data_IF_850264868400
#
_entry.id   IF_850264868400
#
_cell.length_a   1.000
_cell.length_b   1.000
_cell.length_c   1.000
_cell.angle_alpha   90.00
_cell.angle_beta   90.00
_cell.angle_gamma   90.00
#
_symmetry.space_group_name_H-M   'P 1'
#
loop_
_entity.id
_entity.type
_entity.pdbx_description
1 polymer ?
#
# COMPACT_ATOMS: atom_id res chain seq x y z
N UNK A 1 0.39 16.75 31.99
CA UNK A 1 0.93 16.05 30.59
C UNK A 1 0.89 14.77 30.15
N UNK A 2 0.01 14.79 29.97
CA UNK A 2 -0.25 13.18 29.57
C UNK A 2 0.45 12.65 28.87
N UNK A 3 1.30 11.76 29.06
CA UNK A 3 2.07 11.05 28.07
C UNK A 3 1.16 10.13 26.94
N UNK A 4 1.40 10.66 25.54
CA UNK A 4 0.33 10.16 24.63
C UNK A 4 0.45 8.73 24.63
N UNK A 5 -0.08 7.41 25.42
CA UNK A 5 0.22 6.25 24.66
C UNK A 5 1.04 6.01 23.33
N UNK A 6 1.93 5.51 23.51
CA UNK A 6 2.42 5.04 21.72
C UNK A 6 1.51 3.45 21.87
N UNK A 7 0.54 3.39 21.30
CA UNK A 7 -0.14 2.73 21.06
C UNK A 7 0.79 1.59 19.81
N UNK A 8 1.08 0.20 20.22
CA UNK A 8 1.78 -0.85 19.29
C UNK A 8 1.70 -1.09 17.98
N UNK A 9 0.46 -0.59 18.24
CA UNK A 9 -0.28 -1.55 16.82
C UNK A 9 -1.86 0.34 16.72
N UNK A 10 -2.72 0.50 15.65
CA UNK A 10 -3.56 0.74 14.86
C UNK A 10 -4.37 0.16 14.21
N UNK A 11 -5.36 -0.05 14.13
CA UNK A 11 -6.38 -1.23 13.10
C UNK A 11 -7.25 -0.54 12.52
N UNK A 12 -7.46 -0.41 11.02
CA UNK A 12 -8.30 0.17 10.36
C UNK A 12 -9.40 -0.94 9.58
N UNK A 13 -10.08 -0.54 9.87
CA UNK A 13 -11.53 -1.22 9.16
C UNK A 13 -11.71 -0.60 7.56
N UNK A 14 -12.06 -1.40 6.60
CA UNK A 14 -13.19 -1.61 5.66
C UNK A 14 -14.30 -0.49 5.66
N UNK A 15 -14.66 -0.86 7.14
CA UNK A 15 -15.83 -0.55 7.78
C UNK A 15 -16.24 0.79 7.99
N UNK A 16 -17.15 1.82 7.52
CA UNK A 16 -16.75 2.92 8.27
C UNK A 16 -16.91 3.38 10.28
N UNK A 17 -16.27 4.23 10.81
CA UNK A 17 -16.74 4.09 12.08
C UNK A 17 -18.20 4.76 12.40
N UNK A 18 -18.07 4.03 13.50
CA UNK A 18 -19.55 4.31 14.35
C UNK A 18 -19.89 5.92 14.53
N UNK A 19 -19.42 7.14 14.18
CA UNK A 19 -20.07 8.56 14.66
C UNK A 19 -20.65 8.84 14.28
N UNK A 20 -21.78 8.13 13.61
CA UNK A 20 -22.99 8.86 13.60
C UNK A 20 -23.20 9.11 11.66
N UNK A 21 -22.54 8.28 10.89
CA UNK A 21 -22.58 8.85 9.25
C UNK A 21 -22.52 7.75 8.26
N UNK A 22 -22.03 6.54 9.07
CA UNK A 22 -21.59 5.31 8.81
C UNK A 22 -22.63 4.07 8.88
N UNK A 23 -23.23 3.56 7.78
CA UNK A 23 -24.40 2.78 7.67
C UNK A 23 -24.19 0.96 8.63
N UNK A 24 -22.67 1.25 8.57
CA UNK A 24 -21.99 -0.40 8.67
C UNK A 24 -21.27 -0.14 10.13
N UNK A 25 -21.40 -1.06 10.91
CA UNK A 25 -19.92 -0.66 12.39
C UNK A 25 -18.50 -0.87 12.05
N UNK A 26 -17.95 -0.22 12.24
CA UNK A 26 -16.43 -0.65 12.42
C UNK A 26 -15.38 -1.69 12.94
N UNK A 27 -16.38 -2.86 13.15
CA UNK A 27 -16.10 -3.80 14.05
C UNK A 27 -15.11 -3.29 15.50
N UNK A 28 -14.98 -2.19 15.69
CA UNK A 28 -13.88 -1.65 17.35
C UNK A 28 -13.07 -1.35 16.86
N UNK A 29 -12.91 -1.08 15.42
CA UNK A 29 -11.02 -0.50 14.66
C UNK A 29 -11.25 1.14 15.50
N UNK A 30 -10.03 1.24 15.29
CA UNK A 30 -9.53 2.78 15.99
C UNK A 30 -9.82 3.52 14.77
N UNK A 31 -9.89 3.27 13.67
CA UNK A 31 -9.78 4.01 11.92
C UNK A 31 -10.48 3.29 11.12
N UNK A 32 -11.15 4.00 10.45
CA UNK A 32 -12.01 3.47 9.25
C UNK A 32 -12.32 4.67 8.45
N UNK A 33 -13.77 4.56 7.61
CA UNK A 33 -13.98 5.78 6.71
C UNK A 33 -15.16 6.32 7.39
N UNK A 34 -14.56 7.28 7.55
CA UNK A 34 -15.54 8.03 8.54
C UNK A 34 -16.83 8.75 8.08
N UNK A 35 -16.80 9.30 6.71
CA UNK A 35 -18.07 9.35 5.45
C UNK A 35 -17.93 8.73 4.06
N UNK A 36 -18.45 8.75 3.41
CA UNK A 36 -18.31 8.08 1.92
C UNK A 36 -17.78 9.02 1.01
N UNK A 37 -17.11 10.19 1.36
CA UNK A 37 -15.97 10.47 0.60
C UNK A 37 -14.71 10.77 1.03
N UNK A 38 -14.42 9.93 2.65
CA UNK A 38 -13.04 9.07 2.91
C UNK A 38 -12.20 8.81 1.85
N UNK A 39 -11.39 9.52 1.18
CA UNK A 39 -10.27 9.31 0.25
C UNK A 39 -9.24 8.28 0.81
N UNK A 40 -9.15 7.86 1.67
CA UNK A 40 -7.66 6.56 2.11
C UNK A 40 -8.46 5.60 2.75
N UNK A 41 -9.57 5.53 2.93
CA UNK A 41 -10.82 4.83 3.71
C UNK A 41 -9.66 4.45 4.96
N UNK A 42 -9.31 5.71 5.93
CA UNK A 42 -8.88 5.55 7.06
C UNK A 42 -7.21 5.24 7.28
N UNK A 43 -6.87 4.74 5.97
CA UNK A 43 -5.47 4.03 6.18
C UNK A 43 -4.21 5.40 6.65
N UNK A 44 -4.87 6.76 5.75
CA UNK A 44 -3.88 8.14 6.01
C UNK A 44 -3.89 8.39 7.07
N UNK A 45 -5.24 8.37 8.27
CA UNK A 45 -5.67 8.70 9.19
C UNK A 45 -4.83 7.98 10.19
N UNK A 46 -4.70 6.77 10.53
CA UNK A 46 -4.26 5.92 11.07
C UNK A 46 -2.46 5.83 11.09
N UNK A 47 -2.17 6.02 9.57
CA UNK A 47 -0.32 6.21 9.53
C UNK A 47 -0.09 7.69 10.12
N UNK A 48 -0.72 8.57 10.06
CA UNK A 48 -0.48 9.64 11.02
C UNK A 48 -0.55 9.80 12.05
N UNK A 49 -1.48 9.17 12.80
CA UNK A 49 -1.73 8.96 14.28
C UNK A 49 -0.73 8.07 14.97
N UNK A 50 -0.43 6.99 14.17
CA UNK A 50 0.26 6.17 15.08
C UNK A 50 1.50 6.56 15.12
N UNK A 51 2.20 7.57 14.14
CA UNK A 51 3.42 7.91 14.12
C UNK A 51 4.84 6.54 13.92
N UNK A 52 4.81 5.41 14.53
CA UNK A 52 5.84 4.60 14.59
C UNK A 52 4.92 3.13 14.73
N UNK A 53 5.53 1.67 14.47
CA UNK A 53 4.56 0.61 14.70
C UNK A 53 3.63 0.13 13.70
N UNK A 54 2.41 -0.94 13.74
CA UNK A 54 2.09 -1.26 13.14
C UNK A 54 0.51 -1.07 12.90
N UNK A 55 -0.19 -0.67 11.88
CA UNK A 55 -1.08 -0.09 11.06
C UNK A 55 -1.35 -1.76 10.53
N UNK A 56 -2.68 -1.89 11.30
CA UNK A 56 -2.83 -3.72 10.99
C UNK A 56 -4.86 -3.07 10.03
N UNK A 57 -4.76 -3.72 9.04
CA UNK A 57 -5.49 -3.66 8.23
C UNK A 57 -6.94 -5.28 8.46
N UNK A 58 -7.65 -4.61 9.08
CA UNK A 58 -8.48 -5.92 8.90
C UNK A 58 -9.02 -6.09 7.83
N UNK A 59 -9.92 -7.35 7.95
CA UNK A 59 -10.56 -7.83 6.67
C UNK A 59 -11.50 -7.09 6.00
N UNK A 60 -11.88 -7.40 4.78
CA UNK A 60 -12.34 -6.33 3.71
C UNK A 60 -11.67 -5.39 2.57
N UNK A 61 -12.09 -4.14 1.71
CA UNK A 61 -11.86 -3.70 0.43
C UNK A 61 -11.74 -2.52 0.89
N UNK A 62 -10.49 -1.80 0.74
CA UNK A 62 -9.93 -0.68 0.95
C UNK A 62 -10.35 0.51 -0.02
N UNK A 63 -11.23 1.16 -0.08
CA UNK A 63 -11.57 1.66 -1.77
C UNK A 63 -10.35 2.97 -1.60
N UNK A 64 -9.30 3.46 -2.19
CA UNK A 64 -8.38 4.78 -2.30
C UNK A 64 -8.48 5.37 -3.52
N UNK A 65 -8.82 7.00 -3.41
CA UNK A 65 -8.67 7.98 -4.29
C UNK A 65 -7.95 8.92 -4.00
N UNK A 66 -6.62 8.49 -2.66
CA UNK A 66 -5.54 9.39 -2.67
C UNK A 66 -4.67 8.55 -2.56
N UNK A 67 -3.56 9.10 -2.62
CA UNK A 67 -2.12 8.14 -2.36
C UNK A 67 -1.63 7.71 -1.43
N UNK A 68 -1.68 6.16 -0.66
CA UNK A 68 -1.00 6.20 0.55
C UNK A 68 0.30 6.35 1.09
N UNK A 69 1.03 7.33 1.47
CA UNK A 69 2.47 7.44 1.93
C UNK A 69 2.91 6.67 3.14
N UNK A 70 3.24 5.58 3.34
CA UNK A 70 3.75 5.09 4.52
C UNK A 70 5.04 5.54 4.72
N UNK A 71 5.19 6.41 6.07
CA UNK A 71 6.45 6.98 6.68
C UNK A 71 7.39 6.14 7.32
N UNK A 72 8.22 6.36 7.40
CA UNK A 72 9.50 5.97 8.37
C UNK A 72 8.76 5.47 10.06
N UNK A 73 9.09 4.01 10.26
CA UNK A 73 8.58 3.40 11.75
C UNK A 73 7.50 2.50 11.34
N UNK A 74 6.57 3.17 10.20
CA UNK A 74 5.43 2.19 9.62
C UNK A 74 6.02 0.95 9.70
N UNK A 75 4.90 -0.23 9.89
CA UNK A 75 4.89 -1.46 9.35
C UNK A 75 3.47 -1.40 8.78
N UNK A 76 2.57 -1.37 7.47
CA UNK A 76 1.32 -2.16 7.27
C UNK A 76 1.13 -3.68 7.14
N UNK A 77 -0.03 -3.79 8.07
CA UNK A 77 -0.18 -5.46 8.33
C UNK A 77 -1.29 -5.88 7.83
N UNK A 78 -1.61 -6.41 7.11
CA UNK A 78 -3.15 -7.09 5.76
C UNK A 78 -2.85 -8.39 6.10
N UNK A 79 -4.13 -9.12 5.44
CA UNK A 79 -3.96 -10.52 5.54
C UNK A 79 -4.61 -10.91 4.39
N UNK A 80 -5.14 -12.18 3.96
CA UNK A 80 -5.84 -12.67 2.43
C UNK A 80 -6.94 -11.97 2.18
N UNK A 81 -7.69 -11.40 2.98
CA UNK A 81 -8.61 -10.70 2.75
C UNK A 81 -8.78 -9.02 3.30
N UNK A 82 -7.51 -8.54 3.54
CA UNK A 82 -7.21 -6.92 3.37
C UNK A 82 -6.72 -6.59 2.10
N UNK A 83 -7.43 -6.21 1.14
CA UNK A 83 -7.60 -5.81 0.13
C UNK A 83 -7.48 -3.98 -0.05
N UNK A 84 -6.59 -3.32 -0.66
CA UNK A 84 -6.45 -2.10 -0.71
C UNK A 84 -6.66 -1.91 -2.65
N UNK A 85 -7.17 -1.18 -2.97
CA UNK A 85 -8.15 -1.13 -4.35
C UNK A 85 -8.06 0.59 -4.70
N UNK A 86 -7.00 0.20 -5.53
CA UNK A 86 -6.43 1.78 -6.50
C UNK A 86 -8.16 2.70 -7.17
N UNK A 87 -8.03 3.46 -6.65
CA UNK A 87 -9.71 4.25 -7.45
C UNK A 87 -9.10 5.88 -7.09
N UNK A 88 -7.65 6.07 -7.40
CA UNK A 88 -7.06 7.19 -7.88
C UNK A 88 -7.91 7.55 -9.34
N UNK A 89 -7.54 9.04 -9.54
CA UNK A 89 -7.96 9.47 -10.53
C UNK A 89 -7.01 9.33 -11.48
N UNK A 90 -5.49 9.45 -11.66
CA UNK A 90 -4.55 9.17 -12.30
C UNK A 90 -3.88 7.69 -12.24
N UNK A 91 -4.05 7.31 -13.25
CA UNK A 91 -3.65 5.86 -14.14
C UNK A 91 -2.24 5.84 -13.36
N UNK A 92 -1.68 6.01 -13.46
CA UNK A 92 0.23 5.85 -13.80
C UNK A 92 0.70 6.35 -12.36
N UNK A 93 -0.12 7.06 -11.15
CA UNK A 93 0.04 7.32 -10.29
C UNK A 93 -0.02 6.18 -9.12
N UNK A 94 0.84 5.33 -8.26
CA UNK A 94 0.70 4.20 -7.64
C UNK A 94 0.14 4.57 -6.27
N UNK A 95 -1.27 3.85 -5.83
CA UNK A 95 -2.16 3.97 -4.62
C UNK A 95 -1.34 3.84 -3.34
N UNK A 96 -0.08 3.16 -3.20
CA UNK A 96 0.66 2.86 -2.06
C UNK A 96 2.24 3.56 -2.76
N UNK A 97 2.97 4.30 -1.79
CA UNK A 97 4.25 4.16 -1.73
C UNK A 97 5.17 4.38 0.02
N UNK A 98 6.06 3.40 -0.55
CA UNK A 98 6.91 2.98 0.95
C UNK A 98 7.94 4.32 0.79
N UNK A 99 7.87 4.84 1.45
CA UNK A 99 9.17 5.86 2.29
C UNK A 99 10.05 4.96 2.82
N UNK A 100 11.65 5.68 3.04
CA UNK A 100 12.66 5.43 3.90
C UNK A 100 12.74 4.91 5.39
N UNK A 101 13.07 3.67 5.93
CA UNK A 101 12.76 3.27 7.07
C UNK A 101 10.95 2.33 7.16
N UNK A 102 9.98 2.60 6.65
CA UNK A 102 8.98 1.58 6.14
C UNK A 102 8.68 -0.02 6.23
N UNK A 103 8.09 -0.73 6.06
CA UNK A 103 7.82 -1.59 5.87
C UNK A 103 6.29 -2.21 6.18
N UNK A 104 6.42 -3.52 5.03
CA UNK A 104 5.20 -4.41 5.00
C UNK A 104 5.27 -5.93 5.56
N UNK A 105 4.69 -6.45 6.20
CA UNK A 105 4.37 -7.85 6.74
C UNK A 105 3.48 -8.62 5.84
N UNK A 106 2.10 -7.69 5.28
CA UNK A 106 1.62 -8.32 4.29
C UNK A 106 0.43 -7.77 3.65
N UNK A 107 0.78 -7.49 2.54
CA UNK A 107 0.20 -6.34 1.42
C UNK A 107 -0.74 -7.16 0.83
N UNK A 108 -1.93 -6.63 0.09
CA UNK A 108 -2.65 -7.23 -1.53
C UNK A 108 -3.30 -5.74 -1.79
N UNK A 109 -3.20 -5.63 -3.29
CA UNK A 109 -3.08 -4.37 -3.88
C UNK A 109 -4.06 -4.74 -5.09
N UNK A 110 -5.30 -4.46 -5.48
CA UNK A 110 -6.07 -4.44 -6.40
C UNK A 110 -5.64 -3.25 -7.63
N UNK A 111 -4.46 -3.16 -8.37
CA UNK A 111 -4.54 -1.76 -9.37
C UNK A 111 -5.30 -1.23 -9.99
N UNK A 112 -6.99 -2.23 -9.64
CA UNK A 112 -7.94 -1.78 -10.82
C UNK A 112 -7.96 -0.93 -11.81
N UNK A 113 -7.22 -1.79 -12.87
CA UNK A 113 -7.02 -0.92 -14.31
C UNK A 113 -5.83 0.12 -14.06
N UNK A 114 -5.07 0.28 -13.12
CA UNK A 114 -3.91 1.26 -12.98
C UNK A 114 -2.62 1.06 -12.44
N UNK A 115 -2.01 1.95 -12.05
CA UNK A 115 -0.44 1.48 -11.27
C UNK A 115 -0.47 1.04 -9.91
N UNK A 116 0.30 -0.23 -9.60
CA UNK A 116 0.03 -0.44 -8.07
C UNK A 116 0.95 0.43 -7.00
N UNK A 117 2.28 -0.59 -6.63
CA UNK A 117 2.62 -0.11 -5.98
C UNK A 117 4.15 0.37 -5.74
N UNK A 118 4.76 2.27 -5.34
CA UNK A 118 6.01 2.42 -5.49
C UNK A 118 6.71 1.63 -4.16
N UNK A 119 8.07 1.26 -4.03
CA UNK A 119 8.52 1.04 -2.65
C UNK A 119 9.83 1.68 -2.69
N UNK A 120 10.33 2.71 -1.99
CA UNK A 120 11.36 3.46 -1.95
C UNK A 120 11.64 4.64 -2.56
N UNK A 121 12.46 5.42 -2.36
CA UNK A 121 13.03 6.69 -2.79
C UNK A 121 14.58 6.16 -3.26
N UNK A 122 14.80 7.98 -4.39
CA UNK A 122 16.47 7.72 -4.31
C UNK A 122 17.06 8.07 -2.82
N UNK A 123 17.99 6.68 -3.11
CA UNK A 123 19.23 6.62 -1.58
C UNK A 123 18.43 5.55 -0.73
N UNK A 124 19.08 5.68 0.14
CA UNK A 124 19.22 4.44 1.72
C UNK A 124 17.21 4.54 1.74
N UNK A 125 17.13 3.25 1.43
CA UNK A 125 15.71 2.94 1.68
C UNK A 125 15.34 1.85 3.19
N UNK A 126 16.71 1.12 3.18
CA UNK A 126 16.25 0.29 4.48
C UNK A 126 14.63 -0.76 4.43
N UNK A 127 14.05 -0.93 3.66
CA UNK A 127 12.87 -1.39 3.69
C UNK A 127 12.65 -2.70 3.21
N UNK A 128 11.51 -3.13 4.12
CA UNK A 128 11.48 -4.62 3.67
C UNK A 128 9.68 -4.81 3.85
N UNK A 129 9.43 -6.02 2.58
CA UNK A 129 8.18 -6.17 2.23
C UNK A 129 8.33 -7.71 2.40
N UNK A 130 7.46 -8.06 3.65
CA UNK A 130 7.54 -9.98 3.71
C UNK A 130 6.75 -10.88 2.14
N UNK A 131 5.70 -9.89 2.16
CA UNK A 131 4.48 -10.22 1.15
C UNK A 131 3.84 -9.50 0.34
N UNK A 132 4.10 -9.49 -0.71
CA UNK A 132 3.27 -8.59 -1.93
C UNK A 132 2.55 -8.98 -2.57
N UNK A 133 1.28 -8.69 -3.10
CA UNK A 133 0.28 -9.42 -4.31
C UNK A 133 -0.27 -8.10 -5.31
N UNK A 134 0.06 -7.83 -5.96
CA UNK A 134 -0.52 -6.64 -7.24
C UNK A 134 -1.02 -7.39 -8.19
N UNK A 135 -2.83 -7.07 -8.32
CA UNK A 135 -3.31 -7.95 -9.35
C UNK A 135 -3.77 -6.73 -10.16
N UNK A 136 -5.04 -7.16 -11.24
CA UNK A 136 -5.43 -6.00 -12.23
C UNK A 136 -4.40 -4.79 -12.63
N UNK A 137 -3.36 -4.74 -12.71
CA UNK A 137 -2.51 -3.41 -12.87
C UNK A 137 -3.11 -2.99 -14.57
N UNK A 138 -3.17 -2.37 -14.51
CA UNK A 138 -3.50 -1.29 -16.34
C UNK A 138 -2.63 -1.69 -17.63
N UNK A 139 -3.14 -1.49 -18.10
CA UNK A 139 -1.95 -2.07 -19.69
C UNK A 139 -1.61 -0.79 -20.56
N UNK A 140 -1.59 0.46 -20.00
CA UNK A 140 -1.18 1.50 -20.65
C UNK A 140 0.00 2.03 -20.77
N UNK A 141 0.98 2.25 -21.91
CA UNK A 141 1.58 2.96 -22.09
C UNK A 141 1.99 4.09 -23.19
N UNK A 142 2.12 5.59 -22.11
CA UNK A 142 2.54 6.36 -23.21
C UNK A 142 3.72 6.91 -23.12
N UNK A 143 5.11 6.79 -22.69
CA UNK A 143 6.18 7.30 -22.57
C UNK A 143 7.09 6.93 -21.04
N UNK A 144 7.75 7.28 -21.19
CA UNK A 144 8.39 6.89 -19.81
C UNK A 144 8.15 8.08 -18.94
N UNK A 145 7.92 7.13 -17.52
CA UNK A 145 7.26 7.65 -15.89
C UNK A 145 5.63 7.95 -16.69
N UNK A 146 4.81 7.53 -17.83
CA UNK A 146 3.52 7.70 -18.01
C UNK A 146 3.50 5.55 -18.44
N UNK A 147 3.28 4.63 -17.45
CA UNK A 147 3.16 3.51 -17.87
C UNK A 147 2.57 2.86 -16.51
N UNK A 148 1.55 1.96 -16.58
CA UNK A 148 1.21 1.23 -15.36
C UNK A 148 2.28 -0.08 -15.48
N UNK A 149 2.69 0.33 -13.90
CA UNK A 149 3.07 -0.43 -13.22
C UNK A 149 2.78 -1.18 -12.05
N UNK A 150 3.25 -2.34 -12.02
CA UNK A 150 2.41 -3.15 -10.73
C UNK A 150 3.09 -2.69 -9.64
N UNK A 151 4.35 -3.20 -9.39
CA UNK A 151 5.81 -2.95 -8.63
C UNK A 151 6.87 -2.02 -9.11
N UNK A 152 6.93 -1.11 -8.72
CA UNK A 152 8.66 -0.01 -8.79
C UNK A 152 9.12 0.11 -7.55
N UNK A 153 10.19 -0.78 -7.75
CA UNK A 153 11.94 -0.17 -6.56
C UNK A 153 12.19 1.04 -7.34
N UNK A 154 12.47 1.50 -6.56
CA UNK A 154 13.37 3.02 -6.41
C UNK A 154 14.77 3.30 -5.18
N UNK A 155 15.75 3.45 -5.32
CA UNK A 155 17.27 3.51 -4.58
C UNK A 155 17.46 1.68 -4.07
N UNK A 156 18.01 1.83 -2.81
CA UNK A 156 18.71 0.81 -2.33
C UNK A 156 18.62 0.68 -0.99
N UNK A 157 19.23 -0.67 -0.62
CA UNK A 157 18.59 -1.34 0.84
C UNK A 157 17.16 -2.05 0.52
N UNK A 158 16.53 -2.35 -0.33
CA UNK A 158 15.15 -3.06 -0.27
C UNK A 158 15.07 -4.47 -0.66
N UNK A 159 14.32 -4.93 0.82
CA UNK A 159 14.31 -6.63 0.67
C UNK A 159 12.28 -6.79 0.65
N UNK A 160 12.37 -7.63 -0.78
CA UNK A 160 11.18 -8.13 -1.03
C UNK A 160 11.06 -9.65 -0.69
N UNK A 161 10.76 -10.30 0.26
CA UNK A 161 10.53 -11.91 0.13
C UNK A 161 9.66 -12.34 -0.66
N UNK A 162 8.39 -11.98 -0.84
CA UNK A 162 7.77 -12.49 -1.72
C UNK A 162 6.69 -11.54 -2.52
N UNK A 163 7.02 -11.42 -3.78
CA UNK A 163 6.15 -10.89 -4.79
C UNK A 163 5.35 -11.75 -5.98
N UNK A 164 3.93 -11.55 -6.10
CA UNK A 164 3.08 -12.28 -6.46
C UNK A 164 2.08 -11.07 -7.48
N UNK A 165 2.54 -10.91 -8.86
CA UNK A 165 2.02 -10.37 -9.40
C UNK A 165 0.96 -11.04 -10.71
N UNK A 166 0.32 -10.03 -10.73
CA UNK A 166 -1.06 -10.71 -11.55
C UNK A 166 -1.52 -10.30 -12.75
N UNK A 167 -1.54 -10.30 -13.69
CA UNK A 167 -2.02 -9.50 -14.93
C UNK A 167 -1.24 -7.49 -14.64
N UNK A 168 -1.15 -7.56 -15.77
CA UNK A 168 -0.13 -5.92 -15.76
C UNK A 168 0.46 -5.21 -17.16
N UNK A 169 0.58 -4.21 -17.37
CA UNK A 169 1.82 -3.87 -18.35
C UNK A 169 2.75 -4.29 -18.12
N UNK A 170 4.11 -3.48 -17.30
CA UNK A 170 5.15 -3.50 -16.50
C UNK A 170 4.74 -4.44 -15.19
N UNK A 171 5.56 -5.48 -15.10
CA UNK A 171 5.07 -6.44 -13.67
C UNK A 171 6.18 -5.63 -12.68
N UNK A 172 7.35 -5.69 -12.76
CA UNK A 172 8.40 -5.21 -11.78
C UNK A 172 9.19 -3.65 -12.39
N UNK A 173 9.33 -2.80 -12.20
CA UNK A 173 10.57 -2.16 -12.98
C UNK A 173 11.31 -1.58 -11.73
N UNK A 174 12.98 -1.61 -11.63
CA UNK A 174 13.84 -1.24 -10.59
C UNK A 174 14.57 -0.14 -11.02
N UNK A 175 14.25 1.00 -10.60
CA UNK A 175 15.30 2.40 -10.81
C UNK A 175 15.68 2.77 -10.05
N UNK A 176 17.29 3.40 -10.59
CA UNK A 176 18.37 3.38 -9.78
C UNK A 176 18.85 2.81 -8.58
N UNK A 177 18.39 1.53 -8.83
CA UNK A 177 18.23 0.61 -7.47
C UNK A 177 19.38 -0.49 -7.51
N UNK A 178 20.35 -0.41 -5.96
CA UNK A 178 21.52 -1.36 -5.62
C UNK A 178 20.97 -1.58 -4.43
N UNK A 179 21.49 -2.98 -4.46
CA UNK A 179 21.17 -3.83 -3.27
C UNK A 179 19.67 -4.01 -3.14
N UNK A 180 19.12 -4.45 -4.09
CA UNK A 180 17.71 -4.97 -3.80
C UNK A 180 17.63 -6.53 -4.03
N UNK A 181 16.92 -7.07 -2.99
CA UNK A 181 16.78 -8.80 -3.01
C UNK A 181 15.01 -8.91 -3.01
N UNK A 182 15.18 -10.14 -4.33
CA UNK A 182 13.83 -10.27 -4.28
C UNK A 182 14.18 -12.00 -3.85
N UNK A 183 13.26 -12.51 -3.14
CA UNK A 183 13.75 -13.83 -2.77
C UNK A 183 13.09 -14.59 -3.59
N UNK A 184 11.62 -14.74 -3.73
CA UNK A 184 10.63 -15.46 -4.91
C UNK A 184 9.97 -13.98 -5.71
N UNK A 185 9.64 -14.61 -6.63
CA UNK A 185 8.73 -13.27 -7.93
C UNK A 185 7.91 -14.50 -8.71
N UNK A 186 6.82 -14.40 -8.61
CA UNK A 186 5.54 -14.84 -9.40
C UNK A 186 5.53 -13.77 -10.15
N UNK A 187 5.11 -14.01 -11.32
CA UNK A 187 4.47 -13.31 -12.94
C UNK A 187 3.69 -13.69 -13.15
N UNK A 188 2.54 -13.80 -13.84
CA UNK A 188 1.01 -14.15 -14.01
C UNK A 188 0.66 -13.09 -15.02
N UNK A 189 0.62 -13.33 -16.51
CA UNK A 189 -0.08 -12.68 -17.22
C UNK A 189 0.40 -11.26 -17.40
N UNK A 190 1.24 -11.08 -17.49
CA UNK A 190 2.21 -9.43 -17.94
C UNK A 190 2.36 -9.36 -19.59
N UNK A 191 1.83 -8.36 -20.57
CA UNK A 191 1.61 -8.58 -21.86
C UNK A 191 2.74 -7.03 -22.30
N UNK A 192 3.68 -7.31 -22.41
CA UNK A 192 4.15 -6.22 -23.28
C UNK A 192 3.37 -5.48 -24.52
#
# INVERSE_FOLDING_TARGET
MDEKKVMPFVTVSSRGIRNGLAKTENDGADFGPDTPDTSSSGISEAIRNAKSGNVVLLDGEFHVREQIIVNEGINIVGSQKSIIINDLEDQFLPVLRFRPYSSSSFLIVNANGKSGVMIGEPGNNSIKIDYIKVYNTGNVYEGEGKENIAITVTGYNTIINFADIYKGNIGLKIVGGSDVRITDLQVVDSST
#
